data_IF_919864290522
#
_entry.id   IF_919864290522
#
_cell.length_a   1.000
_cell.length_b   1.000
_cell.length_c   1.000
_cell.angle_alpha   90.00
_cell.angle_beta   90.00
_cell.angle_gamma   90.00
#
_symmetry.space_group_name_H-M   'P 1'
#
loop_
_entity.id
_entity.type
_entity.pdbx_description
1 polymer ?
#
# COMPACT_ATOMS: atom_id res chain seq x y z
N UNK A 1 -23.11 -26.94 38.13
CA UNK A 1 -23.18 -26.05 36.66
C UNK A 1 -21.53 -25.56 36.81
N UNK A 2 -20.46 -25.51 35.72
CA UNK A 2 -19.37 -25.02 35.76
C UNK A 2 -18.98 -23.78 34.86
N UNK A 3 -19.64 -22.35 36.04
CA UNK A 3 -19.62 -21.30 35.27
C UNK A 3 -18.55 -21.12 33.73
N UNK A 4 -17.49 -21.62 34.00
CA UNK A 4 -16.23 -21.78 32.71
C UNK A 4 -16.68 -22.04 31.59
N UNK A 5 -18.08 -22.95 31.36
CA UNK A 5 -18.71 -23.07 29.94
C UNK A 5 -19.48 -22.27 29.62
N UNK A 6 -19.51 -20.87 30.06
CA UNK A 6 -20.51 -20.32 29.31
C UNK A 6 -20.10 -18.64 28.77
N UNK A 7 -18.69 -19.13 28.35
CA UNK A 7 -17.77 -18.22 27.73
C UNK A 7 -18.48 -18.16 26.43
N UNK A 8 -19.45 -17.33 25.72
CA UNK A 8 -19.52 -17.01 24.63
C UNK A 8 -18.88 -16.47 23.93
N UNK A 9 -17.78 -15.97 24.57
CA UNK A 9 -16.54 -14.87 24.51
C UNK A 9 -15.84 -15.81 24.09
N UNK A 10 -15.63 -16.89 23.22
CA UNK A 10 -14.10 -17.03 22.82
C UNK A 10 -13.38 -16.16 22.39
N UNK A 11 -12.65 -15.56 22.86
CA UNK A 11 -11.35 -14.35 22.27
C UNK A 11 -10.91 -15.31 21.30
N UNK A 12 -10.64 -14.69 20.13
CA UNK A 12 -10.13 -15.23 19.06
C UNK A 12 -8.46 -15.23 19.03
N UNK A 13 -8.17 -15.93 19.82
CA UNK A 13 -6.79 -16.47 20.52
C UNK A 13 -5.94 -16.61 18.58
N UNK A 14 -5.72 -15.33 17.80
CA UNK A 14 -4.53 -15.47 16.76
C UNK A 14 -3.69 -16.06 17.25
N UNK A 15 -3.26 -17.14 16.70
CA UNK A 15 -1.96 -18.27 16.48
C UNK A 15 -0.40 -17.26 16.44
N UNK A 16 0.02 -17.51 17.38
CA UNK A 16 1.85 -16.33 17.40
C UNK A 16 2.36 -17.28 16.35
N UNK A 17 2.94 -16.03 14.83
CA UNK A 17 3.33 -16.42 13.74
C UNK A 17 2.55 -16.59 12.63
N UNK A 18 1.44 -16.97 12.42
CA UNK A 18 0.31 -16.48 11.14
C UNK A 18 0.48 -15.22 10.24
N UNK A 19 1.62 -15.32 9.44
CA UNK A 19 1.42 -14.55 8.24
C UNK A 19 -0.06 -14.19 7.89
N UNK A 20 -0.88 -13.26 8.49
CA UNK A 20 -2.37 -14.10 8.35
C UNK A 20 -2.39 -12.37 7.08
N UNK A 21 -3.53 -13.08 6.32
CA UNK A 21 -3.96 -12.53 4.94
C UNK A 21 -3.79 -10.80 5.12
N UNK A 22 -3.42 -9.78 5.78
CA UNK A 22 -3.21 -8.98 6.18
C UNK A 22 -1.83 -8.78 5.20
N UNK A 23 -1.00 -9.35 6.18
CA UNK A 23 0.62 -9.21 5.33
C UNK A 23 0.98 -9.71 4.21
N UNK A 24 0.16 -10.84 3.29
CA UNK A 24 0.25 -10.85 1.92
C UNK A 24 -0.38 -10.03 1.43
N UNK A 25 -1.73 -9.17 2.21
CA UNK A 25 -2.17 -8.23 0.97
C UNK A 25 -1.52 -7.24 0.96
N UNK A 26 -0.84 -6.85 1.97
CA UNK A 26 0.13 -5.45 1.88
C UNK A 26 1.14 -5.76 1.11
N UNK A 27 1.79 -6.81 0.84
CA UNK A 27 2.73 -7.07 -0.06
C UNK A 27 2.08 -7.17 -1.86
N UNK A 28 0.81 -7.44 -1.54
CA UNK A 28 0.54 -6.75 -3.00
C UNK A 28 -0.16 -5.64 -3.14
N UNK A 29 -0.03 -5.06 -2.13
CA UNK A 29 0.31 -3.53 -2.63
C UNK A 29 1.29 -2.87 -2.64
N UNK A 30 2.53 -3.27 -1.84
CA UNK A 30 3.70 -2.52 -1.77
C UNK A 30 4.19 -3.26 -2.98
N UNK A 31 4.11 -4.29 -3.57
CA UNK A 31 4.65 -4.67 -5.02
C UNK A 31 4.54 -4.18 -5.81
N UNK A 32 3.60 -3.68 -6.62
CA UNK A 32 3.41 -3.13 -7.58
C UNK A 32 3.92 -1.38 -7.31
N UNK A 33 3.55 -1.01 -6.12
CA UNK A 33 4.02 0.64 -5.96
C UNK A 33 5.27 0.51 -6.18
N UNK A 34 6.16 0.06 -5.72
CA UNK A 34 7.62 -0.06 -5.77
C UNK A 34 8.00 -0.37 -7.23
N UNK A 35 6.73 -1.27 -7.74
CA UNK A 35 7.65 -1.11 -9.15
C UNK A 35 7.49 -0.20 -10.11
N UNK A 36 6.03 0.61 -10.16
CA UNK A 36 5.61 1.50 -10.74
C UNK A 36 6.68 3.14 -10.11
N UNK A 37 7.08 2.95 -9.05
CA UNK A 37 8.20 4.12 -8.78
C UNK A 37 9.54 3.66 -9.39
N UNK A 38 10.07 2.53 -9.42
CA UNK A 38 11.04 2.60 -10.47
C UNK A 38 11.42 2.35 -11.47
N UNK A 39 9.73 2.07 -12.34
CA UNK A 39 9.52 2.91 -13.24
C UNK A 39 9.61 4.53 -14.15
N UNK A 40 9.03 5.10 -13.06
CA UNK A 40 9.06 6.46 -12.49
C UNK A 40 10.48 7.08 -12.49
N UNK A 41 11.09 6.51 -11.33
CA UNK A 41 12.57 6.94 -10.96
C UNK A 41 13.11 6.55 -12.68
N UNK A 42 13.56 5.50 -13.25
CA UNK A 42 14.35 5.42 -14.41
C UNK A 42 13.67 6.69 -16.17
N UNK A 43 12.01 7.48 -15.46
CA UNK A 43 12.24 8.27 -16.46
C UNK A 43 12.63 9.95 -15.78
N UNK A 44 12.72 9.75 -14.90
CA UNK A 44 13.31 10.97 -13.61
C UNK A 44 14.58 11.63 -14.87
N UNK A 45 15.81 11.07 -15.40
CA UNK A 45 16.93 11.85 -16.07
C UNK A 45 15.93 12.74 -17.65
N UNK A 46 14.88 11.74 -18.31
CA UNK A 46 14.46 12.72 -19.17
C UNK A 46 13.19 13.82 -18.73
N UNK A 47 13.16 13.44 -17.22
CA UNK A 47 12.07 14.61 -17.15
C UNK A 47 12.45 16.29 -16.28
N UNK A 48 14.17 15.41 -15.45
CA UNK A 48 14.36 16.32 -14.68
C UNK A 48 14.55 17.99 -15.68
N UNK A 49 15.56 17.43 -16.86
CA UNK A 49 15.65 19.08 -17.78
C UNK A 49 14.18 19.67 -18.39
N UNK A 50 13.19 19.52 -17.86
CA UNK A 50 12.02 19.76 -18.27
C UNK A 50 11.33 20.94 -17.08
N UNK A 51 11.60 20.19 -15.70
CA UNK A 51 11.31 20.78 -14.87
C UNK A 51 11.87 21.36 -13.84
N UNK A 52 13.13 21.01 -13.26
CA UNK A 52 14.34 21.60 -12.58
C UNK A 52 15.32 22.26 -13.16
N UNK A 53 15.10 22.83 -14.77
CA UNK A 53 16.42 23.77 -14.97
C UNK A 53 16.06 25.12 -15.29
N UNK A 54 16.39 26.10 -15.18
CA UNK A 54 16.41 27.12 -15.18
C UNK A 54 16.78 27.65 -16.81
N UNK A 55 17.67 26.82 -16.91
CA UNK A 55 18.03 27.38 -18.57
C UNK A 55 17.11 26.49 -19.68
N UNK A 56 17.14 27.09 -20.79
CA UNK A 56 15.91 27.19 -21.95
C UNK A 56 16.21 25.62 -22.20
N UNK A 57 15.65 24.55 -21.67
CA UNK A 57 15.37 23.00 -22.47
C UNK A 57 15.60 23.56 -24.36
N UNK A 58 17.02 22.80 -24.44
CA UNK A 58 17.11 22.76 -25.98
C UNK A 58 16.51 22.46 -27.12
N UNK A 59 16.00 22.57 -27.97
CA UNK A 59 14.79 21.98 -29.15
C UNK A 59 15.17 21.00 -29.19
N UNK A 60 16.51 20.40 -29.39
CA UNK A 60 17.18 18.79 -29.95
C UNK A 60 16.95 17.70 -28.58
N UNK A 61 16.52 18.28 -27.76
CA UNK A 61 16.01 17.38 -26.18
C UNK A 61 14.83 17.16 -26.51
N UNK A 62 13.90 18.20 -26.70
CA UNK A 62 12.21 18.02 -27.14
C UNK A 62 12.45 16.62 -28.30
N UNK A 63 13.37 16.65 -29.47
CA UNK A 63 13.26 15.86 -30.15
C UNK A 63 13.34 14.10 -29.88
N UNK A 64 14.31 13.93 -28.73
CA UNK A 64 15.18 13.18 -28.13
C UNK A 64 14.50 12.53 -27.10
N UNK A 65 13.90 13.28 -26.82
CA UNK A 65 12.45 12.64 -25.40
C UNK A 65 10.99 12.32 -26.44
N UNK A 66 10.85 13.18 -27.93
CA UNK A 66 9.87 12.23 -28.39
C UNK A 66 9.97 11.16 -29.05
N UNK A 67 11.44 10.65 -29.24
CA UNK A 67 11.50 9.83 -29.68
C UNK A 67 11.76 8.63 -28.82
N UNK A 68 12.60 9.05 -27.49
CA UNK A 68 12.08 8.22 -26.53
C UNK A 68 10.76 7.54 -26.37
N UNK A 69 9.42 8.43 -26.01
CA UNK A 69 8.07 7.89 -25.82
C UNK A 69 7.45 7.62 -26.64
N UNK A 70 8.24 8.00 -27.92
CA UNK A 70 7.33 7.24 -29.28
C UNK A 70 8.08 5.62 -29.15
N UNK A 71 9.08 5.01 -29.14
CA UNK A 71 9.82 3.77 -28.44
C UNK A 71 9.10 3.31 -27.61
N UNK A 72 8.83 3.76 -26.68
CA UNK A 72 7.69 3.53 -25.61
C UNK A 72 6.64 3.20 -25.57
N UNK A 73 5.56 3.94 -26.28
CA UNK A 73 4.20 3.58 -27.01
C UNK A 73 4.76 2.64 -27.68
N UNK A 74 5.40 2.37 -28.91
CA UNK A 74 5.53 1.47 -29.80
C UNK A 74 6.01 0.09 -28.95
N UNK A 75 5.94 -0.08 -27.97
CA UNK A 75 6.32 -1.27 -27.36
C UNK A 75 5.48 -2.54 -27.22
N UNK A 76 5.83 -3.53 -27.31
CA UNK A 76 4.76 -4.66 -27.48
C UNK A 76 3.68 -4.93 -26.47
N UNK A 77 2.22 -4.90 -26.93
CA UNK A 77 1.26 -4.95 -25.82
C UNK A 77 1.26 -5.70 -24.64
N UNK A 78 2.12 -7.16 -24.69
CA UNK A 78 2.12 -7.26 -23.92
C UNK A 78 2.86 -6.45 -22.41
N UNK A 79 3.53 -5.73 -22.32
CA UNK A 79 4.29 -4.66 -21.66
C UNK A 79 3.06 -3.75 -20.79
N UNK A 80 2.10 -3.21 -21.43
CA UNK A 80 0.78 -2.48 -20.74
C UNK A 80 0.10 -3.44 -19.94
N UNK A 81 -0.09 -4.86 -20.64
CA UNK A 81 -1.05 -5.81 -20.00
C UNK A 81 -0.01 -6.06 -18.67
N UNK A 82 0.79 -5.65 -18.74
CA UNK A 82 1.54 -6.50 -17.43
C UNK A 82 1.54 -5.17 -16.21
N UNK A 83 1.67 -3.83 -16.71
CA UNK A 83 1.24 -2.76 -16.13
C UNK A 83 0.15 -2.61 -15.91
N UNK A 84 -0.94 -2.45 -16.75
CA UNK A 84 -2.55 -3.01 -16.03
C UNK A 84 -2.70 -4.38 -14.64
N UNK A 85 -1.94 -5.61 -15.23
CA UNK A 85 -1.99 -6.53 -13.53
C UNK A 85 -1.68 -6.29 -12.84
N UNK A 86 -0.34 -5.34 -13.10
CA UNK A 86 0.32 -5.17 -11.65
C UNK A 86 -0.49 -3.97 -10.86
N UNK A 87 -1.32 -3.07 -11.51
CA UNK A 87 -2.37 -2.10 -11.40
C UNK A 87 -3.29 -2.95 -10.13
N UNK A 88 -3.71 -4.30 -11.16
CA UNK A 88 -5.47 -4.52 -10.52
C UNK A 88 -4.63 -5.37 -9.67
N UNK A 89 -3.58 -6.09 -9.34
CA UNK A 89 -2.95 -6.53 -8.32
C UNK A 89 -3.00 -5.52 -7.05
N UNK A 90 -2.67 -4.33 -6.99
CA UNK A 90 -2.29 -3.45 -6.22
C UNK A 90 -4.46 -3.25 -5.45
N UNK A 91 -5.29 -3.15 -6.59
CA UNK A 91 -6.44 -3.10 -6.47
C UNK A 91 -7.14 -4.01 -5.23
N UNK A 92 -6.68 -5.30 -5.60
CA UNK A 92 -7.32 -6.85 -4.88
C UNK A 92 -6.37 -6.49 -3.30
N UNK A 93 -5.25 -6.08 -3.65
CA UNK A 93 -4.68 -6.02 -2.11
C UNK A 93 -5.70 -4.87 -1.61
N UNK A 94 -5.68 -3.66 -1.71
CA UNK A 94 -6.55 -3.01 -0.80
C UNK A 94 -8.09 -3.43 -0.48
N UNK A 95 -8.89 -3.93 -1.23
CA UNK A 95 -9.98 -4.54 -1.38
C UNK A 95 -9.67 -6.02 -0.08
N UNK A 96 -8.84 -6.33 -0.23
CA UNK A 96 -8.60 -7.81 0.47
C UNK A 96 -8.26 -7.36 2.14
N UNK A 97 -7.72 -6.33 2.94
CA UNK A 97 -7.32 -5.79 3.51
C UNK A 97 -8.47 -4.51 4.16
N UNK A 98 -9.72 -4.12 3.14
CA UNK A 98 -10.94 -3.24 3.60
C UNK A 98 -11.91 -4.42 4.30
N UNK A 99 -11.92 -5.68 4.14
CA UNK A 99 -12.91 -6.40 4.63
C UNK A 99 -12.40 -6.24 6.20
N UNK A 100 -11.15 -6.61 6.54
CA UNK A 100 -10.74 -6.28 8.27
C UNK A 100 -11.37 -5.12 8.74
N UNK A 101 -12.40 -4.83 9.73
CA UNK A 101 -12.40 -4.37 10.45
C UNK A 101 -11.91 -3.36 11.76
N UNK A 102 -10.76 -2.56 11.29
CA UNK A 102 -10.61 -1.84 12.54
C UNK A 102 -10.25 -0.61 12.05
N UNK A 103 -10.80 0.68 13.10
CA UNK A 103 -11.28 1.91 12.75
C UNK A 103 -9.86 2.27 12.14
N UNK A 104 -8.73 2.04 12.57
CA UNK A 104 -7.08 2.69 12.22
C UNK A 104 -6.97 2.31 10.90
N UNK A 105 -7.10 1.01 10.32
CA UNK A 105 -6.91 -0.01 9.18
C UNK A 105 -7.88 0.62 8.02
N UNK A 106 -9.11 1.51 8.74
CA UNK A 106 -10.16 1.63 7.53
C UNK A 106 -9.67 3.16 6.98
N UNK A 107 -8.52 3.58 7.90
CA UNK A 107 -8.19 4.98 7.18
C UNK A 107 -6.74 5.39 7.40
N UNK A 108 -6.31 4.36 7.44
CA UNK A 108 -5.23 4.15 6.97
C UNK A 108 -5.04 3.40 5.45
N UNK A 109 -5.90 2.25 5.06
CA UNK A 109 -6.15 1.53 4.04
C UNK A 109 -7.39 2.31 3.17
N UNK A 110 -8.08 2.89 3.84
CA UNK A 110 -8.78 3.99 2.56
C UNK A 110 -8.22 4.75 2.43
N UNK A 111 -7.64 5.60 2.93
CA UNK A 111 -6.34 6.53 2.51
C UNK A 111 -5.98 6.50 1.20
N UNK A 112 -5.02 5.47 1.29
CA UNK A 112 -4.31 4.31 0.03
C UNK A 112 -4.84 4.44 -0.69
N UNK A 113 -6.23 3.68 -0.52
CA UNK A 113 -6.92 3.19 -1.42
C UNK A 113 -7.19 4.50 -2.37
N UNK A 114 -7.88 5.59 -1.66
CA UNK A 114 -7.98 6.73 -2.58
C UNK A 114 -7.08 7.33 -3.09
N UNK A 115 -5.47 7.23 -2.85
CA UNK A 115 -4.33 7.71 -3.45
C UNK A 115 -3.97 7.40 -4.36
N UNK A 116 -4.15 5.72 -4.27
CA UNK A 116 -4.17 4.75 -5.02
C UNK A 116 -4.96 4.66 -6.84
N UNK A 117 -6.42 5.11 -6.57
CA UNK A 117 -7.20 5.34 -7.19
C UNK A 117 -6.80 7.07 -8.11
N UNK A 118 -6.81 7.49 -7.85
CA UNK A 118 -6.15 9.15 -8.02
C UNK A 118 -4.68 8.82 -8.74
N UNK A 119 -3.73 7.83 -8.06
CA UNK A 119 -2.95 7.64 -9.13
C UNK A 119 -3.07 6.99 -10.47
N UNK A 120 -3.95 6.12 -10.53
CA UNK A 120 -4.59 5.31 -11.54
C UNK A 120 -5.50 5.96 -12.42
N UNK A 121 -6.08 7.19 -12.17
CA UNK A 121 -6.68 8.41 -13.05
C UNK A 121 -5.59 8.70 -13.78
N UNK A 122 -4.90 9.51 -12.72
CA UNK A 122 -3.59 10.28 -13.50
C UNK A 122 -2.81 9.50 -14.30
N UNK A 123 -2.26 8.46 -14.16
CA UNK A 123 -1.93 7.29 -15.57
C UNK A 123 -2.93 7.19 -16.78
N UNK A 124 -3.86 7.41 -16.55
CA UNK A 124 -4.98 6.99 -17.53
C UNK A 124 -5.35 8.36 -18.47
N UNK A 125 -5.31 9.53 -17.57
CA UNK A 125 -6.02 10.71 -18.21
C UNK A 125 -4.62 11.53 -18.57
N UNK A 126 -3.53 11.31 -18.20
CA UNK A 126 -2.55 12.14 -18.58
C UNK A 126 -1.23 11.15 -19.22
N UNK A 127 -0.67 10.08 -18.39
CA UNK A 127 0.60 9.47 -19.20
C UNK A 127 -0.02 8.76 -20.28
N UNK A 128 -1.24 7.87 -20.07
CA UNK A 128 -1.93 7.13 -21.37
C UNK A 128 -2.12 8.23 -22.56
N UNK A 129 -2.85 9.06 -22.28
CA UNK A 129 -2.97 10.26 -23.55
C UNK A 129 -1.91 10.79 -23.84
N UNK A 130 -1.29 11.68 -23.08
CA UNK A 130 0.09 12.06 -23.71
C UNK A 130 1.05 11.51 -24.74
N UNK A 131 0.86 10.04 -24.11
CA UNK A 131 1.98 8.83 -25.21
C UNK A 131 1.41 9.42 -26.50
N UNK A 132 -0.26 8.88 -26.92
CA UNK A 132 -1.09 9.02 -27.28
C UNK A 132 -0.62 9.94 -28.52
N UNK A 133 -0.84 11.24 -27.94
CA UNK A 133 -0.51 12.18 -28.11
C UNK A 133 0.79 12.45 -28.91
N UNK A 134 1.60 12.18 -27.94
CA UNK A 134 3.36 12.34 -28.77
C UNK A 134 3.43 10.90 -30.03
N UNK A 135 2.80 10.35 -30.18
CA UNK A 135 2.53 9.46 -30.99
C UNK A 135 2.42 9.40 -32.21
N UNK A 136 0.89 10.00 -32.07
CA UNK A 136 -0.05 10.84 -32.95
C UNK A 136 1.03 12.02 -33.91
N UNK A 137 1.19 12.66 -33.11
CA UNK A 137 2.12 13.95 -33.58
C UNK A 137 1.35 15.21 -33.25
N UNK A 138 -0.38 15.33 -33.26
CA UNK A 138 -1.03 16.56 -33.27
C UNK A 138 -1.01 16.72 -31.73
N UNK A 139 -0.29 17.83 -31.76
CA UNK A 139 -0.46 19.04 -30.65
C UNK A 139 -0.51 20.11 -31.21
N UNK A 140 -1.69 20.96 -30.00
CA UNK A 140 -2.31 22.00 -30.36
C UNK A 140 -3.56 22.19 -31.26
N UNK A 141 -4.26 20.41 -31.33
CA UNK A 141 -5.79 20.48 -31.99
C UNK A 141 -6.28 19.70 -30.24
N UNK A 142 -7.30 20.46 -29.55
CA UNK A 142 -8.33 20.88 -28.45
C UNK A 142 -8.81 18.61 -28.75
N UNK A 143 -8.83 17.74 -27.67
CA UNK A 143 -9.92 16.58 -28.24
C UNK A 143 -11.10 17.10 -27.47
N UNK A 144 -12.10 17.84 -28.35
CA UNK A 144 -13.45 18.58 -28.15
C UNK A 144 -13.24 19.85 -27.62
N UNK A 145 -14.16 20.32 -27.70
CA UNK A 145 -15.05 21.89 -27.32
C UNK A 145 -14.56 22.55 -25.92
N UNK A 146 -14.27 22.01 -25.36
CA UNK A 146 -13.73 22.40 -24.04
C UNK A 146 -12.16 22.12 -23.38
N UNK A 147 -11.22 21.57 -24.40
CA UNK A 147 -9.99 21.52 -23.94
C UNK A 147 -9.55 22.53 -24.78
N UNK A 148 -8.45 23.22 -23.63
CA UNK A 148 -7.47 24.12 -24.46
C UNK A 148 -6.23 23.59 -25.36
N UNK A 149 -5.91 23.92 -26.31
CA UNK A 149 -4.82 23.72 -27.43
C UNK A 149 -3.70 23.76 -26.65
N UNK A 150 -2.66 22.40 -26.13
CA UNK A 150 -1.70 22.66 -25.75
C UNK A 150 -0.43 22.40 -26.92
N UNK A 151 0.67 23.17 -26.65
CA UNK A 151 1.78 22.81 -27.53
C UNK A 151 2.43 22.14 -26.93
N UNK A 152 3.62 21.81 -27.81
CA UNK A 152 4.29 20.19 -28.01
C UNK A 152 5.27 20.23 -26.91
N UNK A 153 5.89 21.32 -27.10
CA UNK A 153 6.89 21.46 -25.47
C UNK A 153 6.04 21.92 -24.28
N UNK A 154 4.68 22.21 -24.08
CA UNK A 154 3.93 22.13 -22.43
C UNK A 154 3.28 20.94 -22.66
N UNK A 155 2.94 20.17 -23.71
CA UNK A 155 2.45 18.86 -23.66
C UNK A 155 3.93 17.80 -23.09
N UNK A 156 4.76 17.93 -23.51
CA UNK A 156 6.20 17.34 -22.94
C UNK A 156 5.88 17.69 -21.73
N UNK A 157 6.34 18.99 -21.04
CA UNK A 157 6.24 19.55 -19.73
C UNK A 157 5.06 18.98 -18.97
N UNK A 158 4.18 18.98 -19.27
CA UNK A 158 2.61 18.22 -18.18
C UNK A 158 2.62 16.84 -18.37
N UNK A 159 3.38 16.16 -19.16
CA UNK A 159 3.61 14.78 -19.04
C UNK A 159 4.89 14.30 -18.20
N UNK A 160 6.16 14.72 -18.39
CA UNK A 160 7.03 15.15 -17.13
C UNK A 160 6.15 15.01 -15.81
N UNK A 161 5.53 16.39 -15.43
CA UNK A 161 4.85 16.86 -14.21
C UNK A 161 3.89 15.43 -13.80
N UNK A 162 3.37 15.14 -14.92
CA UNK A 162 2.40 13.94 -14.31
C UNK A 162 2.85 12.79 -13.72
N UNK A 163 4.27 12.47 -14.41
CA UNK A 163 5.03 11.06 -14.41
C UNK A 163 5.50 11.80 -12.36
N UNK A 164 5.89 12.89 -12.19
CA UNK A 164 6.23 13.24 -10.92
C UNK A 164 5.51 13.66 -10.24
N UNK A 165 4.02 13.55 -10.23
CA UNK A 165 2.91 14.09 -9.29
C UNK A 165 2.65 12.38 -8.91
N UNK A 166 2.40 11.60 -9.53
CA UNK A 166 2.33 10.24 -9.52
C UNK A 166 3.34 9.46 -8.68
N UNK A 167 4.60 9.89 -8.76
CA UNK A 167 5.40 9.48 -8.36
C UNK A 167 5.53 9.53 -6.62
N UNK A 168 4.82 11.01 -6.11
CA UNK A 168 4.53 11.80 -5.04
C UNK A 168 3.34 11.09 -4.52
N UNK A 169 2.14 10.77 -5.52
CA UNK A 169 0.84 9.88 -4.78
C UNK A 169 1.43 8.42 -4.37
N UNK A 170 1.93 7.96 -4.96
CA UNK A 170 2.39 6.46 -5.01
C UNK A 170 3.40 5.91 -3.44
N UNK A 171 4.42 7.74 -3.30
CA UNK A 171 4.99 7.52 -2.13
C UNK A 171 4.27 7.91 -0.97
N UNK A 172 3.04 8.65 -1.41
CA UNK A 172 1.99 8.65 0.21
C UNK A 172 1.88 7.73 0.06
N UNK A 173 1.52 6.65 -0.42
CA UNK A 173 0.56 5.27 -0.34
C UNK A 173 2.05 4.02 0.52
N UNK A 174 3.21 4.40 0.10
CA UNK A 174 4.09 3.64 0.87
C UNK A 174 3.86 4.24 2.67
N UNK A 175 4.02 5.52 2.58
CA UNK A 175 4.00 6.36 3.53
C UNK A 175 3.21 5.70 4.48
N UNK A 176 1.20 5.66 3.77
CA UNK A 176 0.62 5.33 4.42
C UNK A 176 0.77 3.54 4.92
N UNK A 177 0.99 2.69 4.42
CA UNK A 177 1.01 1.50 4.35
C UNK A 177 1.90 1.41 5.42
N UNK A 178 3.30 2.09 5.44
CA UNK A 178 4.59 1.92 6.61
C UNK A 178 3.79 2.68 8.18
N UNK A 179 3.29 3.49 7.99
CA UNK A 179 2.48 4.35 9.24
C UNK A 179 1.73 2.93 9.63
N UNK A 180 0.60 2.51 9.17
CA UNK A 180 -0.23 1.08 9.28
C UNK A 180 0.60 0.41 10.22
N UNK A 181 1.57 -0.43 9.41
CA UNK A 181 2.72 -1.09 9.71
C UNK A 181 3.06 -1.06 11.16
N UNK A 182 3.36 0.28 11.55
CA UNK A 182 3.87 1.21 13.00
C UNK A 182 3.05 1.00 13.78
N UNK A 183 1.67 1.60 13.57
CA UNK A 183 0.71 1.55 13.92
C UNK A 183 -0.13 0.19 14.98
N UNK A 184 -0.13 -0.98 13.87
CA UNK A 184 0.00 -2.40 14.31
C UNK A 184 0.83 -2.83 15.01
N UNK A 185 2.08 -2.71 14.97
CA UNK A 185 3.00 -2.95 15.79
C UNK A 185 3.03 -2.27 16.91
N UNK A 186 2.81 -1.21 17.17
CA UNK A 186 2.56 -0.70 18.42
C UNK A 186 1.43 -1.00 19.37
N UNK A 187 0.28 -1.73 19.20
CA UNK A 187 -1.09 -1.93 19.67
C UNK A 187 -0.84 -3.39 19.64
N UNK A 188 -0.19 -3.85 18.93
CA UNK A 188 0.09 -5.67 19.29
C UNK A 188 1.79 -5.55 20.52
N UNK A 189 2.44 -4.91 20.43
CA UNK A 189 3.56 -4.79 21.72
C UNK A 189 3.00 -4.24 22.92
N UNK A 190 1.61 -3.11 23.07
CA UNK A 190 1.21 -2.93 24.26
C UNK A 190 0.25 -4.00 24.24
N UNK A 191 -0.62 -4.81 23.31
CA UNK A 191 -1.51 -5.77 23.90
C UNK A 191 -0.53 -7.28 24.81
N UNK A 192 0.36 -7.42 23.92
CA UNK A 192 1.70 -8.75 24.43
C UNK A 192 1.75 -8.08 26.47
N UNK A 193 1.99 -6.88 26.38
CA UNK A 193 2.28 -6.16 28.02
C UNK A 193 1.43 -6.45 28.30
N UNK A 194 -0.13 -6.56 28.20
CA UNK A 194 -1.16 -6.30 29.11
C UNK A 194 -1.45 -8.22 29.30
N UNK A 195 -0.82 -9.22 28.26
CA UNK A 195 -1.58 -10.07 28.38
C UNK A 195 -0.70 -10.59 29.24
N UNK A 196 0.53 -10.40 29.61
CA UNK A 196 1.83 -10.59 30.21
C UNK A 196 1.29 -10.82 31.92
N UNK A 197 0.76 -8.92 31.76
CA UNK A 197 0.75 -8.59 33.47
C UNK A 197 -0.36 -9.13 33.83
N UNK A 198 -1.48 -9.71 33.33
CA UNK A 198 -2.62 -10.58 33.40
C UNK A 198 -2.23 -11.85 34.03
N UNK A 199 -1.11 -12.37 32.91
CA UNK A 199 -0.68 -13.78 33.44
C UNK A 199 0.03 -13.80 34.71
N UNK A 200 0.85 -12.81 35.29
CA UNK A 200 1.70 -12.78 36.26
C UNK A 200 0.84 -12.64 37.29
N UNK A 201 -0.36 -11.67 37.44
CA UNK A 201 -1.36 -11.36 38.25
C UNK A 201 -2.52 -12.95 38.82
N UNK A 202 -2.79 -13.58 37.68
CA UNK A 202 -3.40 -14.71 37.70
C UNK A 202 -2.62 -15.87 38.17
N UNK A 203 -1.31 -16.05 38.11
CA UNK A 203 0.10 -16.49 38.50
C UNK A 203 -0.32 -16.41 40.53
N UNK A 204 -0.02 -15.43 40.77
CA UNK A 204 0.43 -14.50 41.89
C UNK A 204 -0.93 -14.97 43.00
N UNK A 205 -2.46 -14.82 42.10
CA UNK A 205 -3.57 -15.05 42.51
C UNK A 205 -4.36 -16.71 42.54
N UNK A 206 -3.12 -17.82 42.85
CA UNK A 206 -3.54 -18.85 43.09
C UNK A 206 -3.28 -18.91 44.74
N UNK A 207 -3.62 -19.37 45.35
CA UNK A 207 -3.42 -19.78 46.85
C UNK A 207 -3.51 -20.99 46.66
N UNK A 208 -2.25 -21.68 47.89
CA UNK A 208 -2.51 -22.66 48.70
C UNK A 208 -3.21 -23.26 48.63
N UNK A 209 -4.27 -24.21 48.27
CA UNK A 209 -5.21 -24.73 49.31
C UNK A 209 -4.42 -25.86 49.92
N UNK A 210 -4.47 -25.28 51.42
CA UNK A 210 -3.85 -26.22 52.99
C UNK A 210 -4.99 -26.92 52.90
N UNK A 211 -4.23 -28.56 52.62
CA UNK A 211 -4.79 -29.38 52.97
C UNK A 211 -4.67 -29.48 54.65
N UNK A 212 -5.09 -29.17 55.76
CA UNK A 212 -5.03 -29.80 57.10
C UNK A 212 -6.27 -29.62 57.82
N UNK A 213 -7.26 -30.71 57.93
CA UNK A 213 -7.05 -31.39 59.43
C UNK A 213 -7.77 -32.19 59.35
N UNK A 214 -6.87 -33.71 60.15
CA UNK A 214 -7.36 -34.42 60.77
C UNK A 214 -8.36 -35.54 60.83
N UNK A 215 -8.15 -37.07 61.18
CA UNK A 215 -8.56 -37.63 62.11
C UNK A 215 -8.44 -38.92 61.75
N UNK A 216 -7.43 -40.13 61.73
CA UNK A 216 -7.83 -41.41 62.98
C UNK A 216 -6.26 -42.39 62.89
N UNK A 217 -5.68 -42.34 64.17
CA UNK A 217 -4.87 -43.53 64.40
C UNK A 217 -5.67 -44.96 64.15
N UNK A 218 -4.94 -45.86 63.44
CA UNK A 218 -4.83 -47.04 63.72
C UNK A 218 -3.85 -48.14 63.39
N UNK A 219 -3.87 -48.58 64.38
CA UNK A 219 -2.40 -49.13 65.10
C UNK A 219 -2.64 -50.68 64.60
N UNK A 220 -1.10 -51.24 63.82
CA UNK A 220 -1.07 -52.15 64.17
C UNK A 220 -1.81 -53.79 63.31
N UNK A 221 -0.36 -54.18 62.68
CA UNK A 221 0.19 -55.65 62.43
C UNK A 221 -0.56 -56.92 61.88
N UNK A 222 0.33 -57.66 61.19
CA UNK A 222 0.20 -58.38 60.19
C UNK A 222 0.28 -58.81 58.70
#
# INVERSE_FOLDING_TARGET
>A
MDPSKVSIFKTYEKPRGEGGASSFATFMIIGPVCFFLGMLFSSFPYDYPLLWTTEATPAAFYDQLEIHLRFLHASPPIIARILHIAISVGFVGFFIKLFKPSEANLLFDGASLVLYLIATVVYITNIVKGLRIVTMGVYGVPEGNTEIAIGREDSLRVLAASNTILALVLVGVLVLQAGQWYAERKDLDESIKYEKEQEEKAATKSPKTGTHVTRSASKKKQ
#
